data_IF_222238633642
#
_entry.id   IF_222238633642
#
_cell.length_a   1.000
_cell.length_b   1.000
_cell.length_c   1.000
_cell.angle_alpha   90.00
_cell.angle_beta   90.00
_cell.angle_gamma   90.00
#
_symmetry.space_group_name_H-M   'P 1'
#
loop_
_entity.id
_entity.type
_entity.pdbx_description
1 polymer ?
#
# COMPACT_ATOMS: atom_id res chain seq x y z
N UNK A 1 42.78 19.56 -1.51
CA UNK A 1 41.36 19.10 -0.76
C UNK A 1 39.78 18.41 -1.11
N UNK A 2 39.55 17.70 -1.09
CA UNK A 2 37.86 17.67 -1.69
C UNK A 2 37.21 17.93 0.10
N UNK A 3 36.49 19.27 -0.15
CA UNK A 3 36.16 19.64 1.08
C UNK A 3 34.50 19.18 1.25
N UNK A 4 33.82 18.38 2.40
CA UNK A 4 32.56 18.06 2.23
C UNK A 4 31.64 18.78 3.08
N UNK A 5 30.47 18.37 3.42
CA UNK A 5 29.60 19.39 4.64
C UNK A 5 29.61 18.10 6.16
N UNK A 6 30.21 17.59 6.09
CA UNK A 6 30.79 16.81 7.09
C UNK A 6 32.23 17.25 7.51
N UNK A 7 32.63 18.47 7.40
CA UNK A 7 34.19 18.93 7.97
C UNK A 7 33.91 20.36 7.61
N UNK A 8 32.66 20.66 7.10
CA UNK A 8 32.32 22.38 7.27
C UNK A 8 30.96 22.69 6.89
N UNK A 9 29.98 23.70 7.78
CA UNK A 9 29.03 24.17 7.55
C UNK A 9 28.89 24.99 6.30
N UNK A 10 28.89 24.02 5.34
CA UNK A 10 28.70 24.79 4.19
C UNK A 10 27.51 24.59 3.59
N UNK A 11 25.99 24.24 3.66
CA UNK A 11 25.08 23.83 3.40
C UNK A 11 24.21 24.55 4.56
N UNK A 12 22.91 25.27 3.72
CA UNK A 12 21.92 26.25 4.76
C UNK A 12 20.45 26.08 4.21
N UNK A 13 19.33 26.04 4.81
CA UNK A 13 18.47 25.71 4.26
C UNK A 13 17.60 26.51 3.63
N UNK A 14 17.30 26.09 2.46
CA UNK A 14 16.31 27.20 1.84
C UNK A 14 15.21 27.77 2.53
N UNK A 15 14.80 27.36 3.52
CA UNK A 15 13.01 27.37 3.86
C UNK A 15 13.39 28.06 5.39
N UNK A 16 12.71 29.22 6.23
CA UNK A 16 12.99 29.62 6.99
C UNK A 16 12.61 29.38 8.26
N UNK A 17 12.96 29.34 9.32
CA UNK A 17 13.79 28.93 10.40
C UNK A 17 12.33 29.44 11.37
N UNK A 18 12.39 28.98 12.48
CA UNK A 18 11.45 29.58 13.19
C UNK A 18 11.51 31.51 13.63
N UNK A 19 12.46 31.71 14.05
CA UNK A 19 13.11 33.25 14.21
C UNK A 19 12.28 34.07 12.96
N UNK A 20 13.31 33.68 11.77
CA UNK A 20 12.21 34.06 9.99
C UNK A 20 10.90 33.89 10.25
N UNK A 21 10.20 33.54 11.16
CA UNK A 21 8.86 33.11 10.77
C UNK A 21 7.98 34.29 11.57
N UNK A 22 8.64 34.39 12.75
CA UNK A 22 8.26 35.25 13.59
C UNK A 22 8.22 36.88 13.23
N UNK A 23 9.82 37.16 12.68
CA UNK A 23 9.74 38.02 11.67
C UNK A 23 9.13 38.61 10.89
N UNK A 24 8.72 37.76 10.06
CA UNK A 24 7.97 37.99 9.03
C UNK A 24 6.90 37.94 9.47
N UNK A 25 6.19 37.36 10.80
CA UNK A 25 4.78 38.18 11.13
C UNK A 25 5.07 39.52 11.93
N UNK A 26 6.02 40.10 12.63
CA UNK A 26 5.97 41.27 12.91
C UNK A 26 5.68 42.28 11.55
N UNK A 27 6.35 41.72 10.53
CA UNK A 27 6.21 42.91 9.64
C UNK A 27 4.61 42.82 8.98
N UNK A 28 4.09 41.80 8.61
CA UNK A 28 2.95 41.74 7.95
C UNK A 28 1.79 41.57 8.69
N UNK A 29 1.57 41.48 10.37
CA UNK A 29 0.39 41.54 11.30
C UNK A 29 -0.19 40.79 10.55
N UNK A 30 -0.60 39.53 10.16
CA UNK A 30 -1.82 39.03 10.16
C UNK A 30 -3.34 38.99 10.56
N UNK A 31 -4.37 38.58 10.18
CA UNK A 31 -5.38 38.71 11.25
C UNK A 31 -5.72 36.97 11.47
N UNK A 32 -5.13 36.12 9.77
CA UNK A 32 -5.67 34.96 9.93
C UNK A 32 -4.27 34.28 9.10
N UNK A 33 -3.69 33.45 9.71
CA UNK A 33 -2.58 32.33 9.37
C UNK A 33 -3.14 30.59 8.77
N UNK A 34 -2.78 30.20 7.75
CA UNK A 34 -2.96 28.73 7.08
C UNK A 34 -1.75 28.18 7.11
N UNK A 35 -1.14 27.69 8.03
CA UNK A 35 0.14 26.79 7.26
C UNK A 35 0.29 26.08 6.44
N UNK A 36 0.99 26.48 5.40
CA UNK A 36 1.10 25.37 4.38
C UNK A 36 2.55 24.75 3.99
N UNK A 37 2.99 24.11 3.29
CA UNK A 37 4.10 23.65 3.41
C UNK A 37 4.77 22.65 4.27
N UNK A 38 4.48 21.91 4.60
CA UNK A 38 5.09 20.64 5.69
C UNK A 38 4.27 19.57 5.60
N UNK A 39 5.08 18.71 6.21
CA UNK A 39 4.28 17.47 7.18
C UNK A 39 3.48 18.11 8.49
N UNK A 40 2.58 17.22 8.55
CA UNK A 40 1.68 17.55 9.82
C UNK A 40 2.51 17.99 11.07
N UNK A 41 3.35 17.34 11.22
CA UNK A 41 4.40 17.74 12.18
C UNK A 41 4.67 19.55 12.27
N UNK A 42 5.23 20.23 11.16
CA UNK A 42 5.57 21.07 10.53
C UNK A 42 4.22 21.99 10.83
N UNK A 43 2.95 21.73 9.93
CA UNK A 43 2.11 22.54 10.20
C UNK A 43 1.65 22.89 11.54
N UNK A 44 1.83 21.63 12.44
CA UNK A 44 1.34 22.39 13.59
C UNK A 44 2.33 23.27 14.65
N UNK A 45 3.56 22.69 14.21
CA UNK A 45 4.55 23.57 14.66
C UNK A 45 4.37 25.54 14.66
N UNK A 46 4.06 25.24 13.25
CA UNK A 46 3.98 26.16 12.60
C UNK A 46 2.51 27.24 12.92
N UNK A 47 1.50 26.37 13.14
CA UNK A 47 0.41 26.93 13.87
C UNK A 47 0.49 27.00 15.14
N UNK A 48 1.01 26.38 15.76
CA UNK A 48 1.75 26.95 17.58
C UNK A 48 2.70 28.34 17.46
N UNK A 49 3.84 28.91 16.68
CA UNK A 49 4.05 29.79 16.52
C UNK A 49 3.47 31.07 15.86
N UNK A 50 2.40 30.58 15.16
CA UNK A 50 1.32 31.99 15.00
C UNK A 50 0.82 32.21 16.11
N UNK A 51 0.38 31.59 17.31
CA UNK A 51 -0.33 31.54 18.17
C UNK A 51 0.41 32.25 19.33
N UNK A 52 1.33 32.28 19.34
CA UNK A 52 2.48 32.31 20.43
C UNK A 52 2.56 34.19 19.95
N UNK A 53 2.84 34.38 18.51
CA UNK A 53 3.03 35.57 17.52
C UNK A 53 1.48 36.45 18.05
N UNK A 54 0.81 35.93 18.44
CA UNK A 54 -0.80 36.53 18.91
C UNK A 54 -1.78 37.04 17.98
N UNK A 55 -1.90 36.35 16.48
CA UNK A 55 -2.37 36.28 15.66
C UNK A 55 -4.06 35.65 15.86
N UNK A 56 -4.74 36.43 16.02
CA UNK A 56 -6.05 36.07 16.07
C UNK A 56 -6.73 34.92 15.90
N UNK A 57 -6.34 34.73 14.49
CA UNK A 57 -7.24 33.41 13.74
C UNK A 57 -6.14 32.65 13.13
N UNK A 58 -5.65 31.46 13.37
CA UNK A 58 -5.43 29.96 12.94
C UNK A 58 -5.72 28.93 12.79
N UNK A 59 -5.75 28.71 11.20
CA UNK A 59 -6.38 27.62 10.96
C UNK A 59 -5.61 26.43 10.15
N UNK A 60 -5.54 25.28 10.69
CA UNK A 60 -4.85 23.60 9.88
C UNK A 60 -5.63 23.10 9.25
N UNK A 61 -5.54 23.06 8.35
CA UNK A 61 -6.09 22.46 7.11
C UNK A 61 -5.32 21.02 6.29
N UNK A 62 -5.96 20.34 6.15
CA UNK A 62 -5.89 19.07 5.31
C UNK A 62 -6.11 19.45 3.64
N UNK A 63 -5.09 18.76 2.57
CA UNK A 63 -5.46 18.78 1.04
C UNK A 63 -6.64 18.42 0.88
N UNK A 64 -7.57 19.55 0.01
CA UNK A 64 -8.95 19.77 -0.16
C UNK A 64 -9.86 19.98 0.24
N UNK A 65 -9.37 20.67 1.85
CA UNK A 65 -10.41 21.66 3.16
C UNK A 65 -10.54 22.74 2.22
N UNK A 66 -12.25 23.07 2.37
CA UNK A 66 -12.59 24.20 1.75
C UNK A 66 -12.66 24.88 2.95
N UNK A 67 -11.56 26.48 2.82
CA UNK A 67 -11.92 27.33 4.11
C UNK A 67 -12.89 28.82 3.39
N UNK A 68 -13.70 28.97 4.33
CA UNK A 68 -14.43 30.14 4.06
C UNK A 68 -13.24 31.18 5.29
N UNK A 69 -12.85 32.52 4.16
CA UNK A 69 -12.06 33.40 4.82
C UNK A 69 -12.45 34.54 5.82
N UNK A 70 -13.67 35.01 4.86
CA UNK A 70 -14.60 35.97 5.45
C UNK A 70 -16.07 35.70 5.08
N UNK A 71 -17.00 35.96 6.07
CA UNK A 71 -16.87 37.32 7.33
C UNK A 71 -16.87 36.59 8.22
N UNK A 72 -15.77 36.87 9.29
CA UNK A 72 -15.87 36.83 10.75
C UNK A 72 -14.36 35.62 10.48
N UNK A 73 -14.66 34.86 11.59
CA UNK A 73 -13.58 33.71 11.85
C UNK A 73 -13.58 32.72 11.04
N UNK A 74 -12.08 32.56 10.70
CA UNK A 74 -11.85 31.06 9.25
C UNK A 74 -12.63 30.11 9.93
N UNK A 75 -13.07 29.18 8.80
CA UNK A 75 -13.79 28.07 9.04
C UNK A 75 -13.78 27.06 7.81
N UNK A 76 -13.37 25.40 8.10
CA UNK A 76 -13.77 24.72 7.17
C UNK A 76 -15.10 24.41 7.13
N UNK A 77 -15.45 24.75 5.74
CA UNK A 77 -17.01 24.88 5.29
C UNK A 77 -17.20 23.46 4.46
N UNK A 78 -16.27 22.98 3.92
CA UNK A 78 -16.54 21.84 2.98
C UNK A 78 -15.23 21.06 3.10
N UNK A 79 -15.30 19.97 2.02
CA UNK A 79 -14.00 19.29 1.65
C UNK A 79 -14.10 19.31 0.30
N UNK A 80 -12.86 19.28 -0.98
CA UNK A 80 -12.95 19.33 -2.07
C UNK A 80 -12.59 17.69 -2.28
N UNK A 81 -13.05 16.97 -3.41
CA UNK A 81 -12.22 15.94 -4.23
C UNK A 81 -11.07 16.11 -4.20
N UNK A 82 -9.55 15.38 -3.50
CA UNK A 82 -8.33 15.72 -3.29
C UNK A 82 -7.75 14.07 -3.41
N UNK A 83 -6.55 14.21 -4.12
CA UNK A 83 -5.97 12.95 -4.10
C UNK A 83 -4.86 13.27 -4.82
N UNK A 84 -3.70 11.97 -4.90
CA UNK A 84 -2.88 11.98 -5.26
C UNK A 84 -2.73 10.89 -6.49
N UNK A 85 -2.51 11.27 -7.90
CA UNK A 85 -2.20 10.56 -8.98
C UNK A 85 -0.81 10.15 -9.25
N UNK A 86 -0.55 8.67 -9.54
CA UNK A 86 1.12 8.53 -9.65
C UNK A 86 0.79 8.69 -11.84
N UNK A 87 2.05 8.84 -11.89
CA UNK A 87 2.26 8.40 -13.50
C UNK A 87 2.79 6.84 -13.34
N UNK A 88 2.29 5.98 -13.89
CA UNK A 88 2.70 4.87 -14.26
C UNK A 88 2.84 4.40 -15.39
N UNK A 89 4.46 4.15 -16.10
CA UNK A 89 4.44 4.28 -17.41
C UNK A 89 3.95 5.32 -18.09
N UNK A 90 2.73 4.91 -18.27
CA UNK A 90 2.42 5.67 -19.89
C UNK A 90 0.84 6.02 -19.17
N UNK A 91 0.31 5.85 -18.14
CA UNK A 91 -0.80 5.88 -17.61
C UNK A 91 -0.47 6.52 -16.40
N UNK A 92 -1.81 7.79 -16.07
CA UNK A 92 -1.87 8.29 -14.88
C UNK A 92 -2.99 7.20 -14.30
N UNK A 93 -2.54 7.13 -13.23
CA UNK A 93 -3.73 6.16 -11.83
C UNK A 93 -3.60 6.77 -10.62
N UNK A 94 -4.44 6.48 -9.95
CA UNK A 94 -4.68 6.88 -8.55
C UNK A 94 -3.42 6.03 -7.29
N UNK A 95 -3.09 6.98 -6.40
CA UNK A 95 -1.93 6.06 -5.82
C UNK A 95 -2.39 5.29 -5.35
N UNK A 96 -3.74 5.23 -4.70
CA UNK A 96 -4.32 3.91 -3.66
C UNK A 96 -5.33 3.11 -4.46
N UNK A 97 -4.97 2.85 -5.77
CA UNK A 97 -5.15 2.03 -6.78
C UNK A 97 -4.94 0.50 -6.62
N UNK A 98 -6.31 -0.36 -6.70
CA UNK A 98 -5.78 -1.61 -6.45
C UNK A 98 -5.04 -2.37 -7.11
N UNK A 99 -4.05 -1.48 -8.49
CA UNK A 99 -2.59 -1.97 -8.79
C UNK A 99 -1.79 -1.80 -8.07
N UNK A 100 -1.82 -0.63 -7.28
CA UNK A 100 -0.32 -0.26 -6.59
C UNK A 100 -0.52 -1.08 -5.36
N UNK A 101 -1.78 -1.44 -4.92
CA UNK A 101 -1.28 -2.07 -3.81
C UNK A 101 -1.49 -3.23 -3.73
N UNK A 102 -1.67 -4.38 -5.39
CA UNK A 102 -1.47 -5.51 -5.55
C UNK A 102 -0.02 -5.65 -5.71
N UNK A 103 1.06 -4.51 -6.16
CA UNK A 103 1.92 -4.54 -6.84
C UNK A 103 3.11 -4.78 -5.12
N UNK A 104 2.54 -3.95 -4.13
CA UNK A 104 2.96 -3.53 -3.20
C UNK A 104 3.08 -5.46 -1.86
N UNK A 105 1.61 -5.27 -2.61
CA UNK A 105 1.42 -7.28 -1.43
C UNK A 105 2.49 -8.27 -2.68
N UNK A 106 2.32 -8.05 -3.66
CA UNK A 106 3.46 -9.08 -4.07
C UNK A 106 4.70 -9.08 -3.83
N UNK A 107 5.38 -7.57 -3.67
CA UNK A 107 6.59 -7.09 -3.33
C UNK A 107 7.21 -8.05 -2.12
N UNK A 108 6.40 -7.95 -1.23
CA UNK A 108 6.82 -8.04 0.33
C UNK A 108 6.36 -9.57 0.51
N UNK A 109 5.21 -10.18 -0.19
CA UNK A 109 4.68 -11.39 0.07
C UNK A 109 4.72 -12.50 -1.02
N UNK A 110 5.37 -11.91 -1.78
CA UNK A 110 6.00 -13.21 -3.23
C UNK A 110 4.23 -13.22 -3.74
N UNK A 111 4.14 -14.12 -4.58
CA UNK A 111 3.22 -14.40 -5.83
C UNK A 111 3.59 -16.12 -6.04
N UNK A 112 1.84 -16.73 -5.74
CA UNK A 112 2.22 -18.11 -6.17
C UNK A 112 0.75 -18.54 -7.26
N UNK A 113 1.34 -19.08 -8.34
CA UNK A 113 0.73 -19.46 -9.55
C UNK A 113 0.84 -20.91 -9.33
N UNK A 114 -1.05 -21.67 -9.42
CA UNK A 114 -0.83 -22.85 -9.08
C UNK A 114 -2.08 -23.35 -10.27
N UNK A 115 -1.65 -24.14 -11.01
CA UNK A 115 -1.88 -24.89 -12.23
C UNK A 115 -2.02 -26.33 -11.98
N UNK A 116 -3.78 -26.69 -12.07
CA UNK A 116 -4.66 -28.31 -11.31
C UNK A 116 -5.19 -29.14 -12.44
N UNK A 117 -4.63 -29.89 -13.29
CA UNK A 117 -5.45 -30.68 -14.21
C UNK A 117 -6.17 -31.47 -13.53
N UNK A 118 -6.82 -31.94 -14.09
CA UNK A 118 -8.74 -32.44 -13.72
C UNK A 118 -8.70 -33.52 -14.86
N UNK A 119 -9.24 -34.60 -14.03
CA UNK A 119 -9.71 -35.11 -14.96
C UNK A 119 -11.39 -34.97 -15.00
N UNK A 120 -11.99 -34.98 -16.46
CA UNK A 120 -13.69 -34.76 -16.54
C UNK A 120 -14.61 -35.92 -15.80
N UNK A 121 -14.30 -37.03 -15.88
CA UNK A 121 -14.65 -38.12 -15.70
C UNK A 121 -14.73 -38.62 -13.81
N UNK A 122 -13.92 -38.14 -13.14
CA UNK A 122 -13.31 -38.79 -11.60
C UNK A 122 -12.51 -37.87 -10.99
N UNK A 123 -12.51 -36.66 -11.69
CA UNK A 123 -12.44 -35.42 -10.75
C UNK A 123 -10.95 -35.59 -10.28
N UNK A 124 -9.99 -36.80 -10.57
CA UNK A 124 -9.08 -36.82 -10.01
C UNK A 124 -7.58 -35.96 -10.52
N UNK A 125 -7.15 -35.91 -10.05
CA UNK A 125 -5.70 -34.59 -10.07
C UNK A 125 -4.54 -35.68 -11.54
N UNK A 126 -4.83 -34.94 -12.19
CA UNK A 126 -3.99 -35.68 -13.76
C UNK A 126 -2.29 -34.70 -13.37
N UNK A 127 -2.52 -33.70 -12.77
CA UNK A 127 -1.00 -32.69 -12.79
C UNK A 127 -1.31 -31.48 -11.76
N UNK A 128 -0.33 -31.56 -11.01
CA UNK A 128 -0.33 -30.20 -10.02
C UNK A 128 1.14 -29.49 -10.71
N UNK A 129 0.91 -28.16 -11.04
CA UNK A 129 2.09 -27.03 -11.04
C UNK A 129 1.73 -25.81 -10.47
N UNK A 130 3.04 -26.16 -9.49
CA UNK A 130 3.24 -24.53 -8.46
C UNK A 130 4.43 -23.98 -9.32
N UNK A 131 3.96 -22.26 -9.26
CA UNK A 131 5.13 -21.69 -9.63
C UNK A 131 4.71 -20.66 -8.36
N UNK A 132 6.39 -19.85 -7.78
CA UNK A 132 6.47 -19.45 -6.84
C UNK A 132 7.95 -18.31 -6.96
N UNK A 133 7.23 -17.21 -6.76
CA UNK A 133 7.81 -16.01 -7.26
C UNK A 133 8.65 -15.43 -6.06
N UNK A 134 10.06 -14.79 -5.08
CA UNK A 134 10.05 -14.04 -4.63
C UNK A 134 9.90 -14.88 -3.06
N UNK A 135 9.91 -16.19 -2.57
CA UNK A 135 9.38 -16.90 -1.80
C UNK A 135 10.48 -17.95 -1.30
N UNK A 136 10.40 -19.05 -2.56
CA UNK A 136 11.27 -19.91 -1.66
C UNK A 136 12.11 -20.35 -3.07
N UNK A 137 13.21 -21.35 -2.89
CA UNK A 137 13.92 -21.85 -4.05
C UNK A 137 13.45 -23.19 -4.72
N UNK A 138 13.58 -23.50 -6.09
CA UNK A 138 12.75 -24.09 -6.77
C UNK A 138 12.75 -26.13 -6.08
N UNK A 139 13.66 -26.50 -5.16
CA UNK A 139 13.46 -27.66 -4.64
C UNK A 139 12.18 -27.22 -3.93
N UNK A 140 12.43 -26.34 -3.01
CA UNK A 140 10.99 -26.20 -1.72
C UNK A 140 10.09 -26.36 -2.57
N UNK A 141 9.48 -25.84 -3.62
CA UNK A 141 8.53 -25.74 -4.70
C UNK A 141 8.17 -27.46 -4.89
N UNK A 142 8.67 -27.96 -5.07
CA UNK A 142 8.72 -29.46 -5.25
C UNK A 142 8.42 -30.58 -4.18
N UNK A 143 9.01 -29.79 -3.12
CA UNK A 143 8.64 -30.79 -1.74
C UNK A 143 6.88 -30.33 -1.29
N UNK A 144 6.74 -28.89 -1.49
CA UNK A 144 6.07 -28.36 -1.27
C UNK A 144 4.37 -29.46 -2.29
N UNK A 145 4.99 -29.28 -3.64
CA UNK A 145 3.97 -29.88 -4.70
C UNK A 145 3.43 -31.33 -3.88
N UNK A 146 4.66 -32.25 -3.85
CA UNK A 146 4.41 -33.91 -3.77
C UNK A 146 3.90 -33.67 -2.06
N UNK A 147 3.95 -33.09 -1.08
CA UNK A 147 3.69 -33.04 0.23
C UNK A 147 1.94 -32.17 -0.25
N UNK A 148 1.41 -31.69 -0.89
CA UNK A 148 -0.30 -31.04 -1.18
C UNK A 148 -0.84 -31.97 -2.16
N UNK A 149 -0.01 -32.34 -3.04
CA UNK A 149 -0.72 -33.34 -4.22
C UNK A 149 -1.97 -34.81 -3.30
N UNK A 150 -1.37 -35.31 -1.90
CA UNK A 150 -2.28 -36.55 -1.51
C UNK A 150 -3.32 -35.30 -0.77
N UNK A 151 -3.07 -34.16 -0.17
CA UNK A 151 -4.33 -33.96 0.48
C UNK A 151 -5.81 -33.24 -0.30
N UNK A 152 -4.88 -32.76 -1.60
CA UNK A 152 -6.03 -32.00 -2.72
C UNK A 152 -6.53 -33.14 -3.05
N UNK A 153 -5.79 -34.60 -3.63
CA UNK A 153 -6.72 -35.63 -4.33
C UNK A 153 -7.69 -35.84 -3.35
N UNK A 154 -7.39 -36.10 -1.99
CA UNK A 154 -8.52 -36.42 -0.84
C UNK A 154 -10.07 -35.62 -0.77
N UNK A 155 -9.46 -34.35 -0.71
CA UNK A 155 -10.37 -32.86 -0.90
C UNK A 155 -11.30 -32.99 -2.41
N UNK A 156 -10.56 -33.51 -3.31
CA UNK A 156 -11.33 -33.82 -4.53
C UNK A 156 -12.17 -34.53 -4.80
N UNK A 157 -11.89 -36.07 -3.85
CA UNK A 157 -12.38 -37.51 -4.23
C UNK A 157 -14.24 -36.61 -3.45
N UNK A 158 -13.68 -35.97 -2.35
CA UNK A 158 -15.43 -35.35 -1.79
C UNK A 158 -16.31 -34.37 -2.80
N UNK A 159 -15.81 -34.15 -3.79
CA UNK A 159 -16.53 -32.93 -4.68
C UNK A 159 -16.87 -34.47 -5.59
N UNK A 160 -18.19 -34.28 -6.02
CA UNK A 160 -18.70 -35.11 -6.90
C UNK A 160 -18.72 -35.04 -8.13
N UNK A 161 -18.77 -35.59 -9.50
CA UNK A 161 -18.62 -35.41 -11.16
C UNK A 161 -18.38 -34.06 -11.57
N UNK A 162 -17.51 -33.53 -12.46
CA UNK A 162 -16.93 -32.48 -12.32
C UNK A 162 -18.09 -31.45 -12.98
N UNK A 163 -18.51 -30.70 -12.62
CA UNK A 163 -20.11 -29.37 -12.55
C UNK A 163 -18.90 -28.07 -12.40
N UNK A 164 -18.95 -27.14 -13.76
CA UNK A 164 -18.48 -26.39 -13.85
C UNK A 164 -19.14 -25.28 -12.51
N UNK A 165 -19.58 -25.80 -11.77
CA UNK A 165 -20.49 -24.80 -10.56
C UNK A 165 -19.25 -24.97 -9.26
N UNK A 166 -18.39 -26.30 -9.58
CA UNK A 166 -17.69 -26.86 -8.44
C UNK A 166 -16.41 -26.29 -8.55
N UNK A 167 -15.83 -25.90 -9.75
CA UNK A 167 -14.84 -25.21 -10.35
C UNK A 167 -14.14 -23.89 -9.26
N UNK A 168 -15.10 -23.17 -9.13
CA UNK A 168 -14.49 -22.05 -7.99
C UNK A 168 -14.17 -22.57 -6.56
N UNK A 169 -15.10 -23.58 -6.08
CA UNK A 169 -15.14 -24.41 -4.79
C UNK A 169 -13.39 -25.17 -4.67
N UNK A 170 -13.42 -25.49 -5.82
CA UNK A 170 -12.25 -26.50 -5.90
C UNK A 170 -10.69 -25.98 -6.10
N UNK A 171 -10.86 -24.72 -7.12
CA UNK A 171 -9.69 -23.48 -6.70
C UNK A 171 -9.38 -22.86 -5.48
N UNK A 172 -10.35 -22.93 -5.05
CA UNK A 172 -10.12 -22.38 -3.05
C UNK A 172 -9.88 -22.98 -2.57
N UNK A 173 -10.26 -24.47 -2.13
CA UNK A 173 -9.80 -25.41 -1.25
C UNK A 173 -7.80 -25.81 -1.55
N UNK A 174 -7.57 -25.83 -3.16
CA UNK A 174 -6.56 -25.63 -3.42
C UNK A 174 -5.40 -24.73 -2.99
N UNK A 175 -6.38 -23.48 -3.31
CA UNK A 175 -5.59 -22.30 -2.75
C UNK A 175 -5.06 -22.20 -1.14
N UNK A 176 -6.20 -22.38 -0.26
CA UNK A 176 -5.89 -22.29 1.00
C UNK A 176 -5.20 -23.27 1.34
N UNK A 177 -5.05 -24.68 0.59
CA UNK A 177 -3.85 -25.80 1.03
C UNK A 177 -2.46 -25.41 0.61
N UNK A 178 -2.23 -24.78 -0.41
CA UNK A 178 -0.88 -24.59 -0.83
C UNK A 178 -0.77 -22.93 -0.12
N UNK A 179 -1.54 -22.49 0.02
CA UNK A 179 -1.13 -20.42 0.53
C UNK A 179 -0.35 -21.33 2.36
N UNK A 180 -1.25 -22.18 3.13
CA UNK A 180 -0.88 -22.67 4.06
C UNK A 180 0.56 -23.11 4.13
N UNK A 181 0.84 -24.11 3.62
CA UNK A 181 2.09 -24.74 3.39
C UNK A 181 3.16 -23.47 3.22
N UNK A 182 3.38 -22.63 2.21
CA UNK A 182 4.05 -21.63 1.91
C UNK A 182 4.19 -20.64 3.10
N UNK A 183 2.93 -20.33 3.98
CA UNK A 183 2.59 -19.61 5.07
C UNK A 183 3.67 -20.48 6.19
N UNK A 184 3.50 -21.79 6.17
CA UNK A 184 4.27 -22.13 7.35
C UNK A 184 5.79 -22.13 7.41
N UNK A 185 5.51 -22.10 6.25
CA UNK A 185 7.19 -22.38 5.99
C UNK A 185 8.42 -20.90 5.90
N UNK A 186 7.41 -20.30 5.29
CA UNK A 186 8.16 -18.77 5.05
C UNK A 186 7.57 -17.65 5.91
N UNK A 187 6.91 -18.10 6.59
CA UNK A 187 5.90 -16.87 7.45
C UNK A 187 4.91 -15.51 6.69
N UNK A 188 5.58 -15.90 5.29
CA UNK A 188 4.39 -14.55 4.60
C UNK A 188 3.04 -14.85 3.98
N UNK A 189 2.30 -14.20 3.94
CA UNK A 189 0.97 -14.48 3.19
C UNK A 189 1.05 -13.87 1.90
N UNK A 190 1.75 -14.69 0.79
CA UNK A 190 1.67 -14.76 -0.85
C UNK A 190 0.26 -14.68 -1.76
N UNK A 191 0.26 -13.60 -2.49
CA UNK A 191 -0.56 -13.81 -3.22
C UNK A 191 -0.87 -15.17 -4.22
N UNK A 192 -2.10 -15.69 -4.39
CA UNK A 192 -2.31 -17.19 -4.32
C UNK A 192 -3.15 -17.06 -5.44
N UNK A 193 -3.10 -17.42 -7.34
CA UNK A 193 -3.50 -17.84 -8.22
C UNK A 193 -4.53 -19.52 -8.34
N UNK A 194 -5.20 -19.69 -8.52
CA UNK A 194 -5.35 -21.06 -9.04
C UNK A 194 -6.30 -21.47 -10.10
N UNK A 195 -5.68 -22.24 -10.94
CA UNK A 195 -6.32 -22.59 -11.94
C UNK A 195 -6.30 -23.66 -12.57
N UNK A 196 -8.29 -24.16 -12.49
CA UNK A 196 -8.63 -25.62 -12.85
C UNK A 196 -8.49 -25.80 -14.37
N UNK A 197 -7.91 -27.07 -15.06
CA UNK A 197 -7.78 -27.29 -16.44
C UNK A 197 -8.21 -28.31 -16.47
#
# INVERSE_FOLDING_TARGET
AIIDEEQFDIHVSGHPSEDELIEMYSYLRPELVIPVHGEPRHIAKHAEIAKRCQISDTIIVNNGSMVRLAPGKSKIIDQVHAGRLALDGQRIIPIESHIIKDRMRIMYNGAIFVTVSVNEKDNRIKKLKIAAHGLVEEEEVNEIRESSLHEINLNFAEFGSFDILNEPKMAEAVRIIIRRKFRERTGKRPITSVHIV
#
